data_IF_917991833988
#
_entry.id   IF_917991833988
#
_cell.length_a   1.000
_cell.length_b   1.000
_cell.length_c   1.000
_cell.angle_alpha   90.00
_cell.angle_beta   90.00
_cell.angle_gamma   90.00
#
_symmetry.space_group_name_H-M   'P 1'
#
loop_
_entity.id
_entity.type
_entity.pdbx_description
1 polymer ?
#
# COMPACT_ATOMS: atom_id res chain seq x y z
N UNK A 1 -10.90 -4.06 -4.91
CA UNK A 1 -9.75 -4.28 -4.68
C UNK A 1 -9.10 -5.01 -5.97
N UNK A 2 -7.78 -5.00 -6.28
CA UNK A 2 -7.36 -6.24 -7.13
C UNK A 2 -6.20 -6.00 -7.03
N UNK A 3 -5.01 -7.31 -6.92
CA UNK A 3 -4.25 -8.23 -6.67
C UNK A 3 -3.02 -8.00 -7.69
N UNK A 4 -2.05 -7.13 -8.02
CA UNK A 4 -1.05 -6.86 -9.00
C UNK A 4 -0.13 -7.96 -9.20
N UNK A 5 0.57 -8.15 -7.85
CA UNK A 5 1.61 -8.89 -7.50
C UNK A 5 1.79 -9.29 -6.02
N UNK A 6 2.26 -10.74 -5.99
CA UNK A 6 2.06 -11.49 -4.92
C UNK A 6 4.00 -11.86 -4.76
N UNK A 7 4.54 -11.21 -4.08
CA UNK A 7 6.01 -11.39 -3.33
C UNK A 7 6.40 -11.97 -2.26
N UNK A 8 6.53 -13.28 -1.79
CA UNK A 8 7.15 -13.82 -1.05
C UNK A 8 8.82 -13.09 0.00
N UNK A 9 8.68 -12.82 1.38
CA UNK A 9 10.24 -12.58 2.08
C UNK A 9 10.34 -13.33 2.87
N UNK A 10 11.46 -14.27 3.75
CA UNK A 10 11.81 -14.80 4.37
C UNK A 10 11.88 -13.72 5.70
N UNK A 11 12.19 -12.38 5.53
CA UNK A 11 12.89 -11.72 6.14
C UNK A 11 11.28 -10.61 6.91
N UNK A 12 10.78 -10.77 7.35
CA UNK A 12 9.85 -9.33 7.47
C UNK A 12 10.29 -8.38 7.74
N UNK A 13 11.57 -7.77 7.98
CA UNK A 13 11.35 -6.47 8.24
C UNK A 13 12.45 -5.79 6.90
N UNK A 14 12.57 -6.59 6.26
CA UNK A 14 13.32 -6.46 4.81
C UNK A 14 12.13 -6.46 3.80
N UNK A 15 11.00 -6.88 4.17
CA UNK A 15 9.51 -6.84 3.98
C UNK A 15 8.85 -5.55 3.79
N UNK A 16 9.22 -4.95 5.04
CA UNK A 16 8.56 -3.33 5.34
C UNK A 16 9.29 -1.92 5.68
N UNK A 17 10.79 -2.52 5.86
CA UNK A 17 11.61 -1.09 6.11
C UNK A 17 11.69 -0.24 4.65
N UNK A 18 11.36 1.10 4.87
CA UNK A 18 11.40 2.22 4.36
C UNK A 18 12.76 2.90 4.15
N UNK A 19 13.52 2.33 4.20
CA UNK A 19 15.06 2.48 3.41
C UNK A 19 15.70 2.25 2.30
N UNK A 20 15.99 3.46 1.54
CA UNK A 20 16.70 3.07 -0.20
C UNK A 20 17.69 1.68 0.31
N UNK A 21 18.24 1.11 1.17
CA UNK A 21 18.78 -0.16 0.75
C UNK A 21 18.02 -1.37 1.32
N UNK A 22 16.92 -1.22 1.95
CA UNK A 22 15.61 -2.38 1.83
C UNK A 22 15.02 -2.42 0.41
N UNK A 23 14.61 -1.26 0.02
CA UNK A 23 14.20 -0.96 -1.63
C UNK A 23 14.73 -1.56 -2.43
N UNK A 24 16.89 -1.10 -2.66
CA UNK A 24 17.16 -1.67 -3.39
C UNK A 24 17.78 -3.16 -3.25
N UNK A 25 17.37 -4.17 -2.03
CA UNK A 25 17.27 -5.15 -1.92
C UNK A 25 16.37 -6.12 -2.38
N UNK A 26 15.00 -5.54 -2.53
CA UNK A 26 13.38 -6.14 -2.22
C UNK A 26 13.64 -5.82 -4.50
N UNK A 27 14.39 -5.27 -4.65
CA UNK A 27 14.38 -5.01 -6.13
C UNK A 27 14.90 -6.41 -6.89
N UNK A 28 16.20 -6.98 -6.16
CA UNK A 28 17.04 -7.89 -6.38
C UNK A 28 16.69 -9.33 -6.48
N UNK A 29 15.28 -9.79 -5.19
CA UNK A 29 14.75 -10.89 -4.85
C UNK A 29 13.75 -11.17 -6.24
N UNK A 30 13.30 -12.44 -6.42
CA UNK A 30 11.90 -13.14 -7.14
C UNK A 30 10.99 -12.26 -6.89
N UNK A 31 10.26 -11.60 -7.59
CA UNK A 31 9.01 -10.84 -6.97
C UNK A 31 7.54 -11.78 -7.22
N UNK A 32 7.49 -13.07 -7.23
CA UNK A 32 6.72 -13.88 -7.78
C UNK A 32 6.76 -14.08 -9.61
N UNK A 33 5.82 -14.64 -10.15
CA UNK A 33 4.96 -14.56 -11.20
C UNK A 33 4.26 -13.10 -11.89
N UNK A 34 4.12 -13.27 -12.81
CA UNK A 34 2.52 -12.20 -13.11
C UNK A 34 1.15 -12.93 -12.47
N UNK A 35 0.37 -12.09 -11.51
CA UNK A 35 -0.53 -12.28 -10.85
C UNK A 35 -1.84 -13.28 -11.57
N UNK A 36 -2.08 -12.54 -13.12
CA UNK A 36 -2.91 -13.01 -13.64
C UNK A 36 -2.60 -14.32 -14.67
N UNK A 37 -1.13 -14.91 -14.80
CA UNK A 37 -0.69 -15.81 -15.71
C UNK A 37 -1.10 -17.12 -14.36
N UNK A 38 -1.29 -16.95 -13.35
CA UNK A 38 -1.66 -17.59 -12.38
C UNK A 38 -3.15 -18.79 -12.44
N UNK A 39 -3.15 -19.77 -12.24
CA UNK A 39 -4.21 -20.28 -12.58
C UNK A 39 -5.20 -20.16 -11.95
N UNK A 40 -6.73 -19.70 -12.57
CA UNK A 40 -8.08 -18.55 -12.06
C UNK A 40 -7.83 -19.34 -10.17
N UNK A 41 -7.85 -20.58 -10.03
CA UNK A 41 -8.70 -21.27 -8.65
C UNK A 41 -7.34 -20.77 -7.52
N UNK A 42 -6.04 -20.44 -7.96
CA UNK A 42 -5.24 -19.99 -7.23
C UNK A 42 -5.48 -18.47 -6.95
N UNK A 43 -5.81 -17.49 -7.79
CA UNK A 43 -5.72 -16.10 -7.49
C UNK A 43 -7.15 -16.40 -6.44
N UNK A 44 -8.42 -16.74 -6.97
CA UNK A 44 -9.45 -16.76 -6.35
C UNK A 44 -9.01 -17.11 -4.40
N UNK A 45 -8.24 -17.76 -4.77
CA UNK A 45 -7.65 -18.23 -3.10
C UNK A 45 -6.90 -17.74 -2.56
N UNK A 46 -5.97 -16.78 -3.20
CA UNK A 46 -5.51 -15.55 -2.60
C UNK A 46 -6.47 -14.32 -2.34
N UNK A 47 -7.41 -14.10 -3.47
CA UNK A 47 -8.44 -12.97 -2.65
C UNK A 47 -9.38 -13.32 -1.91
N UNK A 48 -9.53 -14.48 -1.69
CA UNK A 48 -10.24 -15.07 -0.11
C UNK A 48 -9.51 -14.77 1.06
N UNK A 49 -8.59 -15.40 0.58
CA UNK A 49 -7.36 -15.21 1.80
C UNK A 49 -7.47 -13.77 2.49
N UNK A 50 -7.06 -12.85 1.58
CA UNK A 50 -6.96 -11.37 1.80
C UNK A 50 -8.34 -11.22 2.52
N UNK A 51 -9.79 -11.14 1.82
CA UNK A 51 -10.57 -10.88 1.99
C UNK A 51 -11.19 -11.49 3.48
N UNK A 52 -10.67 -12.43 4.22
CA UNK A 52 -10.90 -13.19 5.37
C UNK A 52 -9.63 -12.11 6.33
N UNK A 53 -8.97 -11.74 5.74
CA UNK A 53 -8.37 -10.29 6.45
C UNK A 53 -8.52 -9.12 7.23
N UNK A 54 -9.49 -9.24 6.49
CA UNK A 54 -10.06 -7.56 6.15
C UNK A 54 -9.71 -6.87 5.04
N UNK A 55 -8.86 -7.51 4.34
CA UNK A 55 -8.19 -6.79 3.13
C UNK A 55 -8.93 -7.17 2.48
N UNK A 56 -10.21 -6.32 1.54
CA UNK A 56 -11.33 -6.51 1.15
C UNK A 56 -12.13 -5.06 0.62
N UNK A 57 -13.13 -5.43 0.21
CA UNK A 57 -13.90 -4.29 -0.48
C UNK A 57 -14.57 -3.31 1.28
N UNK A 58 -14.54 -3.41 2.33
CA UNK A 58 -14.67 -2.57 2.99
C UNK A 58 -13.38 -1.70 3.25
N UNK A 59 -12.77 -2.31 3.13
CA UNK A 59 -10.90 -1.81 3.35
C UNK A 59 -10.96 -0.62 1.94
N UNK A 60 -11.72 -1.07 0.59
CA UNK A 60 -11.38 -0.62 -0.38
C UNK A 60 -12.15 0.54 -0.47
N UNK A 61 -13.26 0.61 0.33
CA UNK A 61 -14.14 2.25 0.27
C UNK A 61 -13.67 3.17 1.54
N UNK A 62 -12.57 2.38 2.10
CA UNK A 62 -12.30 3.10 3.44
C UNK A 62 -11.22 3.93 2.97
N UNK A 63 -10.49 3.58 2.35
CA UNK A 63 -9.10 4.43 1.95
C UNK A 63 -8.87 5.48 1.22
N UNK A 64 -9.92 5.56 0.06
CA UNK A 64 -10.19 6.60 -0.62
C UNK A 64 -10.59 8.10 0.31
N UNK A 65 -11.59 7.76 0.82
CA UNK A 65 -12.44 8.27 1.85
C UNK A 65 -11.60 8.74 3.04
N UNK A 66 -10.50 7.97 3.43
CA UNK A 66 -9.68 8.80 4.70
C UNK A 66 -8.76 9.16 3.89
N UNK A 67 -8.08 9.11 2.93
CA UNK A 67 -7.07 9.63 2.10
C UNK A 67 -7.48 11.19 1.99
N UNK A 68 -8.73 11.68 1.11
CA UNK A 68 -9.59 12.84 0.95
C UNK A 68 -9.88 13.27 2.28
N UNK A 69 -10.05 13.03 3.51
CA UNK A 69 -10.42 13.75 4.47
C UNK A 69 -8.74 14.24 5.40
N UNK A 70 -7.55 13.41 5.05
CA UNK A 70 -6.79 13.41 5.21
C UNK A 70 -6.03 14.35 4.93
N UNK A 71 -5.88 14.12 3.22
CA UNK A 71 -5.77 15.83 2.43
C UNK A 71 -6.40 16.91 2.56
N UNK A 72 -7.52 17.19 3.12
CA UNK A 72 -8.26 18.48 3.43
C UNK A 72 -7.49 18.94 4.76
N UNK A 73 -7.11 17.80 5.38
CA UNK A 73 -6.17 18.35 7.13
C UNK A 73 -4.71 19.07 6.60
N UNK A 74 -4.06 18.30 5.80
CA UNK A 74 -2.87 18.90 5.62
C UNK A 74 -3.05 19.67 4.97
N UNK A 75 -4.42 20.31 3.68
CA UNK A 75 -3.87 21.28 3.21
C UNK A 75 -4.11 22.47 4.08
N UNK A 76 -5.23 22.55 4.77
CA UNK A 76 -5.24 24.16 5.68
C UNK A 76 -4.21 24.15 6.77
N UNK A 77 -3.55 22.87 7.52
CA UNK A 77 -2.16 23.02 8.20
C UNK A 77 -1.53 23.28 7.17
N UNK A 78 -1.36 23.16 5.84
CA UNK A 78 -0.05 23.76 5.08
C UNK A 78 -0.44 25.13 4.75
N UNK A 79 -1.55 25.74 4.88
CA UNK A 79 -2.00 27.48 4.83
C UNK A 79 -2.18 27.95 5.55
N UNK A 80 -1.74 27.28 6.70
CA UNK A 80 -1.80 27.83 8.52
C UNK A 80 -0.24 28.12 8.43
N UNK A 81 0.73 27.14 8.30
CA UNK A 81 2.24 27.41 7.89
C UNK A 81 2.87 28.37 6.85
N UNK A 82 2.16 28.33 5.70
CA UNK A 82 2.50 29.27 4.76
C UNK A 82 2.07 31.14 5.55
N UNK A 83 0.63 30.81 6.18
CA UNK A 83 0.19 32.01 6.43
C UNK A 83 1.32 32.53 7.67
N UNK A 84 1.56 31.57 8.95
CA UNK A 84 2.63 32.58 9.76
C UNK A 84 4.05 32.56 9.01
N UNK A 85 4.63 31.84 7.91
CA UNK A 85 6.05 32.19 7.38
C UNK A 85 5.68 33.88 7.16
N UNK A 86 4.62 34.23 6.45
CA UNK A 86 4.41 35.58 5.47
C UNK A 86 4.27 36.64 6.65
N UNK A 87 3.50 36.39 7.39
CA UNK A 87 2.77 37.46 8.94
C UNK A 87 4.29 37.68 9.61
N UNK A 88 5.47 37.76 9.27
CA UNK A 88 6.57 38.53 9.53
C UNK A 88 6.41 39.55 10.57
#
# INVERSE_FOLDING_TARGET
MVVDNISFYKNAKLATELTSEADWKRRGLYIGPQFDHLDTSVQEEFERYLDERGIGGDLALFVPDYAEYKEQKEYVKWLQNVKSFIDV
#
